data_IF_112700500880
#
_entry.id   IF_112700500880
#
_cell.length_a   1.000
_cell.length_b   1.000
_cell.length_c   1.000
_cell.angle_alpha   90.00
_cell.angle_beta   90.00
_cell.angle_gamma   90.00
#
_symmetry.space_group_name_H-M   'P 1'
#
loop_
_entity.id
_entity.type
_entity.pdbx_description
1 polymer ?
#
# COMPACT_ATOMS: atom_id res chain seq x y z
N UNK A 1 -27.36 50.02 58.09
CA UNK A 1 -27.47 48.91 57.52
C UNK A 1 -27.57 48.74 55.86
N UNK A 2 -28.17 49.29 55.68
CA UNK A 2 -28.31 49.00 53.72
C UNK A 2 -27.33 48.98 53.22
N UNK A 3 -26.10 50.30 53.22
CA UNK A 3 -25.02 50.71 52.90
C UNK A 3 -23.80 49.62 53.33
N UNK A 4 -23.83 49.15 54.42
CA UNK A 4 -22.80 48.53 55.05
C UNK A 4 -23.19 46.67 54.36
N UNK A 5 -24.25 46.43 53.96
CA UNK A 5 -23.98 45.23 53.62
C UNK A 5 -24.06 45.21 51.80
N UNK A 6 -24.76 46.48 51.55
CA UNK A 6 -23.69 46.53 50.04
C UNK A 6 -22.20 46.53 49.14
N UNK A 7 -21.78 47.09 50.56
CA UNK A 7 -20.51 47.03 50.32
C UNK A 7 -19.50 45.84 50.82
N UNK A 8 -19.89 45.39 51.77
CA UNK A 8 -19.81 43.54 52.30
C UNK A 8 -19.65 42.90 50.63
N UNK A 9 -21.19 43.03 50.55
CA UNK A 9 -21.46 42.20 49.21
C UNK A 9 -20.26 42.63 47.91
N UNK A 10 -20.13 43.57 47.75
CA UNK A 10 -19.44 44.13 46.88
C UNK A 10 -17.64 43.29 46.86
N UNK A 11 -17.12 43.89 48.19
CA UNK A 11 -15.79 43.42 49.01
C UNK A 11 -15.85 42.03 48.54
N UNK A 12 -17.12 40.90 48.78
CA UNK A 12 -17.17 39.75 48.80
C UNK A 12 -16.74 39.17 47.25
N UNK A 13 -17.40 39.90 46.35
CA UNK A 13 -17.63 39.68 44.83
C UNK A 13 -16.36 39.78 44.21
N UNK A 14 -15.50 40.95 44.86
CA UNK A 14 -14.70 41.64 44.17
C UNK A 14 -13.36 40.37 44.73
N UNK A 15 -13.56 39.95 45.99
CA UNK A 15 -12.74 39.05 46.50
C UNK A 15 -12.40 37.66 45.61
N UNK A 16 -13.79 37.42 45.29
CA UNK A 16 -14.26 36.21 44.41
C UNK A 16 -13.47 36.00 43.05
N UNK A 17 -13.71 37.03 42.50
CA UNK A 17 -12.89 38.02 41.58
C UNK A 17 -11.43 37.84 41.24
N UNK A 18 -11.07 38.36 42.40
CA UNK A 18 -9.24 38.15 41.96
C UNK A 18 -8.99 36.73 42.32
N UNK A 19 -9.42 35.92 42.89
CA UNK A 19 -9.40 34.71 43.15
C UNK A 19 -9.50 33.79 41.99
N UNK A 20 -10.63 34.09 41.87
CA UNK A 20 -11.41 33.44 40.14
C UNK A 20 -9.68 33.70 38.98
N UNK A 21 -9.77 35.05 39.07
CA UNK A 21 -8.35 35.26 37.99
C UNK A 21 -7.12 34.45 38.42
N UNK A 22 -6.97 34.95 39.75
CA UNK A 22 -5.41 34.08 39.94
C UNK A 22 -5.44 32.67 39.55
N UNK A 23 -6.68 31.79 39.66
CA UNK A 23 -7.28 30.37 39.72
C UNK A 23 -7.00 30.09 38.22
N UNK A 24 -7.76 31.11 37.17
CA UNK A 24 -7.47 30.77 35.67
C UNK A 24 -6.11 31.23 34.75
N UNK A 25 -5.20 31.98 35.81
CA UNK A 25 -3.86 32.42 35.48
C UNK A 25 -2.58 31.49 35.40
N UNK A 26 -3.14 30.12 35.43
CA UNK A 26 -2.30 28.84 35.40
C UNK A 26 -2.27 28.57 33.96
N UNK A 27 -1.36 28.77 32.86
CA UNK A 27 -0.67 28.61 31.96
C UNK A 27 -0.44 27.15 31.38
N UNK A 28 0.43 26.31 32.39
CA UNK A 28 1.00 25.21 32.04
C UNK A 28 0.28 24.51 31.08
N UNK A 29 1.17 23.90 30.04
CA UNK A 29 -0.15 22.85 29.37
C UNK A 29 0.57 21.54 29.83
N UNK A 30 -0.62 20.59 29.16
CA UNK A 30 -1.09 19.38 29.19
C UNK A 30 -1.26 18.78 28.02
N UNK A 31 -0.25 17.75 27.10
CA UNK A 31 -0.86 17.04 26.22
C UNK A 31 -1.71 16.03 26.23
N UNK A 32 -2.91 15.94 25.73
CA UNK A 32 -3.71 14.43 25.65
C UNK A 32 -3.17 13.71 24.05
N UNK A 33 -3.26 12.20 23.99
CA UNK A 33 -3.23 11.53 23.43
C UNK A 33 -4.35 10.55 23.08
N UNK A 34 -4.44 10.17 22.08
CA UNK A 34 -5.41 8.65 21.94
C UNK A 34 -4.72 7.63 22.37
N UNK A 35 -3.91 7.96 21.77
CA UNK A 35 -2.72 6.29 21.47
C UNK A 35 -1.38 6.75 21.87
N UNK A 36 -0.51 5.82 22.55
CA UNK A 36 0.47 5.71 22.50
C UNK A 36 1.60 4.77 21.55
N UNK A 37 0.77 3.58 21.03
CA UNK A 37 0.87 3.16 20.00
C UNK A 37 -0.11 3.35 18.84
N UNK A 38 0.54 3.43 17.97
CA UNK A 38 -0.47 3.04 16.11
C UNK A 38 0.11 1.95 15.75
N UNK A 39 -0.93 1.57 14.53
CA UNK A 39 0.25 0.42 13.53
C UNK A 39 0.59 0.70 12.53
N UNK A 40 1.67 0.44 11.68
CA UNK A 40 2.49 0.45 10.73
C UNK A 40 1.15 0.21 8.90
N UNK A 41 0.31 0.95 9.24
CA UNK A 41 -1.14 0.59 8.15
C UNK A 41 -1.15 1.63 7.34
N UNK A 42 -0.41 3.07 7.19
CA UNK A 42 -1.54 4.21 6.42
C UNK A 42 -2.55 4.13 6.82
N UNK A 43 -3.39 3.80 7.80
CA UNK A 43 -4.85 3.89 8.06
C UNK A 43 -4.76 4.28 9.53
N UNK A 44 -3.93 3.95 10.36
CA UNK A 44 -4.26 4.30 11.82
C UNK A 44 -3.22 6.44 12.24
N UNK A 45 -4.35 6.51 12.96
CA UNK A 45 -3.86 7.61 13.84
C UNK A 45 -3.20 7.72 14.61
N UNK A 46 -3.11 8.51 15.66
CA UNK A 46 -3.06 9.01 16.90
C UNK A 46 -3.62 10.67 16.86
N UNK A 47 -4.41 11.20 17.56
CA UNK A 47 -5.10 12.42 17.55
C UNK A 47 -3.71 13.29 19.46
N UNK A 48 -3.20 14.54 18.86
CA UNK A 48 -2.77 15.01 19.87
C UNK A 48 -3.50 16.59 20.60
N UNK A 49 -3.85 16.71 21.56
CA UNK A 49 -4.66 17.52 21.93
C UNK A 49 -4.12 18.53 23.02
N UNK A 50 -4.23 20.07 22.81
CA UNK A 50 -2.72 20.23 23.46
C UNK A 50 -3.98 21.41 24.59
N UNK A 51 -3.97 21.48 25.61
CA UNK A 51 -5.07 21.88 26.41
C UNK A 51 -3.68 22.62 27.91
N UNK A 52 -4.72 23.61 28.48
CA UNK A 52 -4.37 23.89 29.88
C UNK A 52 -4.42 22.86 31.14
N UNK A 53 -3.32 22.38 31.35
CA UNK A 53 -4.20 21.69 32.78
C UNK A 53 -4.83 22.08 33.58
N UNK A 54 -5.18 23.14 33.93
CA UNK A 54 -6.23 23.67 34.42
C UNK A 54 -7.39 23.48 33.93
N UNK A 55 -8.37 23.02 34.51
CA UNK A 55 -9.39 22.40 33.77
C UNK A 55 -10.27 23.81 33.75
N UNK A 56 -10.31 24.75 35.05
CA UNK A 56 -11.68 25.45 34.77
C UNK A 56 -10.73 27.04 33.51
N UNK A 57 -9.91 27.11 33.66
CA UNK A 57 -8.89 27.76 32.45
C UNK A 57 -9.63 27.16 31.21
N UNK A 58 -9.13 25.94 30.94
CA UNK A 58 -9.32 25.74 29.48
C UNK A 58 -11.01 25.33 28.98
N UNK A 59 -12.11 25.42 30.39
CA UNK A 59 -13.42 25.54 30.37
C UNK A 59 -13.78 26.60 29.53
N UNK A 60 -13.24 27.64 30.36
CA UNK A 60 -13.54 29.07 29.37
C UNK A 60 -12.81 29.85 28.48
N UNK A 61 -11.37 29.68 28.60
CA UNK A 61 -10.76 29.97 27.90
C UNK A 61 -9.47 28.42 27.14
N UNK A 62 -10.25 28.10 26.63
CA UNK A 62 -9.92 26.43 25.87
C UNK A 62 -8.55 26.90 25.10
N UNK A 63 -7.57 26.37 24.90
CA UNK A 63 -6.03 26.49 24.15
C UNK A 63 -6.87 26.44 22.73
N UNK A 64 -6.11 27.52 22.25
CA UNK A 64 -6.48 28.06 20.63
C UNK A 64 -5.40 29.16 19.72
N UNK A 65 -4.13 28.69 20.73
CA UNK A 65 -2.93 29.53 20.72
C UNK A 65 -2.16 28.47 19.08
N UNK A 66 -1.04 29.30 18.70
CA UNK A 66 -0.31 29.00 17.64
C UNK A 66 0.77 27.65 19.11
N UNK A 67 0.69 26.41 18.02
CA UNK A 67 2.19 26.17 18.71
C UNK A 67 3.32 25.25 17.18
N UNK A 68 4.12 24.63 17.30
CA UNK A 68 5.17 24.41 16.62
C UNK A 68 5.61 22.65 17.05
N UNK A 69 5.81 22.05 16.12
CA UNK A 69 6.03 20.70 16.44
C UNK A 69 7.74 20.66 15.47
N UNK A 70 8.29 20.08 16.68
CA UNK A 70 9.41 19.71 16.20
C UNK A 70 10.25 18.53 16.73
N UNK A 71 10.24 17.94 15.02
CA UNK A 71 10.44 16.28 15.31
C UNK A 71 11.88 16.14 15.94
N UNK A 72 11.87 14.96 16.10
CA UNK A 72 13.37 14.76 16.76
C UNK A 72 14.01 13.13 16.11
N UNK A 73 12.67 12.58 15.82
CA UNK A 73 13.10 11.25 15.21
C UNK A 73 11.89 11.01 14.56
N UNK A 74 11.60 10.14 13.45
CA UNK A 74 10.88 9.37 13.33
C UNK A 74 9.93 10.15 12.00
N UNK A 75 9.87 11.42 11.87
CA UNK A 75 8.84 12.37 10.84
C UNK A 75 8.75 11.62 9.89
N UNK A 76 9.63 10.58 8.98
CA UNK A 76 9.02 9.80 8.01
C UNK A 76 8.00 8.84 7.69
N UNK A 77 7.82 8.57 9.07
CA UNK A 77 7.19 7.30 9.40
C UNK A 77 5.86 7.78 9.59
N UNK A 78 5.44 9.15 9.64
CA UNK A 78 3.86 9.59 9.79
C UNK A 78 3.64 10.50 8.75
N UNK A 79 2.20 10.77 8.50
CA UNK A 79 1.57 11.99 7.65
C UNK A 79 1.01 13.08 8.98
N UNK A 80 2.09 14.01 9.12
CA UNK A 80 1.06 15.22 10.25
C UNK A 80 -0.19 15.92 9.14
N UNK A 81 -1.18 15.51 10.18
CA UNK A 81 -2.68 16.63 9.71
C UNK A 81 -2.72 17.24 11.28
N UNK A 82 -3.24 18.58 10.76
CA UNK A 82 -3.33 19.70 11.47
C UNK A 82 -4.65 19.71 11.85
N UNK A 83 -5.33 20.44 13.24
CA UNK A 83 -6.89 20.40 13.81
C UNK A 83 -6.59 21.63 14.45
N UNK A 84 -7.65 22.45 14.41
CA UNK A 84 -8.54 23.60 15.32
C UNK A 84 -8.11 23.55 16.78
N UNK A 85 -7.74 21.95 17.87
CA UNK A 85 -7.22 21.39 18.87
C UNK A 85 -6.40 21.13 18.92
N UNK A 86 -5.13 20.93 17.95
CA UNK A 86 -4.23 20.00 17.63
C UNK A 86 -3.65 19.52 16.72
N UNK A 87 -2.75 18.26 16.77
CA UNK A 87 -2.70 17.98 14.98
C UNK A 87 -3.06 16.00 15.30
N UNK A 88 -3.53 15.32 14.18
CA UNK A 88 -3.32 13.64 14.16
C UNK A 88 -2.29 13.54 13.68
N UNK A 89 -0.65 12.67 14.21
CA UNK A 89 0.07 11.68 13.43
C UNK A 89 -0.81 10.56 13.12
N UNK A 90 -0.72 10.24 11.76
CA UNK A 90 -1.25 8.90 10.68
C UNK A 90 -0.04 8.15 10.10
N UNK A 91 0.09 6.91 10.46
CA UNK A 91 1.01 6.53 10.41
C UNK A 91 1.23 6.12 9.24
N UNK A 92 2.26 5.74 8.30
CA UNK A 92 2.68 4.97 7.29
C UNK A 92 2.96 3.39 7.17
N UNK A 93 3.71 2.97 6.33
CA UNK A 93 3.65 1.38 6.59
C UNK A 93 4.88 0.94 7.26
N UNK A 94 6.35 1.68 7.79
CA UNK A 94 7.35 1.95 8.15
C UNK A 94 7.16 1.69 9.89
N UNK A 95 7.50 0.68 10.31
CA UNK A 95 7.84 0.42 11.89
C UNK A 95 9.02 1.51 12.52
N UNK A 96 8.38 1.61 13.89
CA UNK A 96 9.46 2.26 14.71
C UNK A 96 8.66 3.51 15.40
N UNK A 97 9.78 4.47 16.14
CA UNK A 97 9.57 5.69 17.01
C UNK A 97 9.50 7.00 16.32
N UNK A 98 8.30 8.07 17.22
CA UNK A 98 8.16 8.83 16.48
C UNK A 98 8.68 10.10 17.93
N UNK A 99 10.00 11.01 17.98
CA UNK A 99 10.47 12.12 19.21
C UNK A 99 9.95 13.30 18.07
N UNK A 100 9.08 14.07 19.48
CA UNK A 100 8.92 15.40 18.89
C UNK A 100 8.47 15.95 20.18
N UNK A 101 9.12 17.47 20.04
CA UNK A 101 8.15 18.23 20.80
C UNK A 101 7.42 19.15 20.28
N UNK A 102 6.42 19.71 21.29
CA UNK A 102 5.51 20.36 21.22
C UNK A 102 6.03 21.80 21.39
N UNK A 103 5.97 22.88 20.92
CA UNK A 103 6.38 24.31 21.60
C UNK A 103 5.20 25.46 21.45
N UNK A 104 4.76 25.61 22.42
CA UNK A 104 3.74 26.51 22.64
C UNK A 104 3.77 27.70 23.81
N UNK A 105 3.34 28.76 24.01
CA UNK A 105 3.36 29.32 25.24
C UNK A 105 5.08 29.79 26.04
N UNK A 106 5.84 29.16 25.23
CA UNK A 106 7.17 29.57 25.84
C UNK A 106 7.74 28.12 26.92
N UNK A 107 6.73 27.05 26.61
CA UNK A 107 6.81 25.55 26.98
C UNK A 107 7.11 25.01 25.76
N UNK A 108 7.78 23.72 26.55
CA UNK A 108 8.11 22.52 25.59
C UNK A 108 8.10 21.26 26.21
N UNK A 109 7.11 20.87 25.84
CA UNK A 109 6.54 19.10 25.81
C UNK A 109 6.79 17.94 25.22
N UNK A 110 7.81 17.36 25.21
CA UNK A 110 8.46 16.21 25.03
C UNK A 110 7.09 14.97 24.52
N UNK A 111 7.06 14.23 23.41
CA UNK A 111 5.71 13.52 22.92
C UNK A 111 6.73 11.93 22.61
N UNK A 112 6.10 11.21 22.95
CA UNK A 112 6.67 10.06 21.81
C UNK A 112 5.35 8.89 21.52
N UNK A 113 5.62 8.55 20.23
CA UNK A 113 4.76 7.61 20.09
C UNK A 113 5.59 6.01 18.89
N UNK A 114 4.90 4.76 19.50
CA UNK A 114 5.23 3.85 18.73
C UNK A 114 4.39 3.39 17.59
N UNK A 115 5.07 3.48 16.68
CA UNK A 115 4.22 2.35 15.25
C UNK A 115 5.04 1.24 15.00
N UNK A 116 4.01 0.74 15.88
CA UNK A 116 4.50 -1.03 15.78
C UNK A 116 3.72 -1.54 14.43
N UNK A 117 4.29 -3.12 14.02
CA UNK A 117 4.33 -3.58 13.04
C UNK A 117 3.27 -4.15 12.92
N UNK A 118 2.55 -4.55 11.65
CA UNK A 118 0.80 -4.63 11.58
C UNK A 118 1.11 -5.91 10.85
N UNK A 119 1.01 -7.06 11.48
CA UNK A 119 0.60 -8.58 10.93
C UNK A 119 -0.73 -9.64 10.27
N UNK A 120 -1.93 -8.75 10.51
CA UNK A 120 -2.86 -9.26 9.88
C UNK A 120 -2.99 -9.38 8.77
N UNK A 121 -3.54 -10.44 8.62
CA UNK A 121 -4.00 -11.13 7.03
C UNK A 121 -5.51 -11.65 7.80
N UNK A 122 -6.05 -10.60 7.27
CA UNK A 122 -7.79 -10.21 7.36
C UNK A 122 -8.85 -11.51 6.42
N UNK A 123 -8.24 -11.36 5.09
CA UNK A 123 -8.70 -12.43 4.19
C UNK A 123 -8.21 -13.97 4.43
N UNK A 124 -7.23 -14.34 4.76
CA UNK A 124 -6.51 -15.43 4.72
C UNK A 124 -6.05 -16.30 3.88
N UNK A 125 -5.40 -14.87 2.74
CA UNK A 125 -5.16 -15.48 1.21
C UNK A 125 -3.63 -15.58 1.62
N UNK A 126 -2.75 -15.28 2.84
CA UNK A 126 -1.73 -15.42 3.07
C UNK A 126 -0.67 -13.90 3.19
N UNK A 127 -1.37 -13.32 2.40
CA UNK A 127 -0.44 -11.70 2.35
C UNK A 127 -0.73 -10.83 3.80
N UNK A 128 0.03 -10.18 4.29
CA UNK A 128 -0.46 -9.12 5.31
C UNK A 128 -1.33 -7.75 5.00
N UNK A 129 -2.18 -7.53 5.45
CA UNK A 129 -3.04 -6.56 5.13
C UNK A 129 -2.25 -4.83 4.62
N UNK A 130 -1.22 -5.02 5.07
CA UNK A 130 -0.09 -3.76 5.14
C UNK A 130 0.61 -3.83 3.75
N UNK A 131 0.43 -4.93 2.64
CA UNK A 131 0.62 -5.14 1.65
C UNK A 131 -0.19 -5.11 0.37
N UNK A 132 -1.33 -5.10 1.20
CA UNK A 132 -2.60 -4.76 -0.09
C UNK A 132 -2.66 -3.34 -0.75
N UNK A 133 -3.11 -3.67 -1.67
CA UNK A 133 -3.16 -1.87 -2.39
C UNK A 133 -4.59 -2.12 -2.65
N UNK A 134 -5.35 -0.71 -2.36
CA UNK A 134 -6.59 -0.54 -2.55
C UNK A 134 -6.87 0.82 -3.02
N UNK A 135 -8.04 1.02 -3.85
CA UNK A 135 -8.46 2.65 -4.39
C UNK A 135 -7.72 2.70 -5.24
N UNK A 136 -6.66 3.81 -5.58
CA UNK A 136 -5.89 4.35 -6.32
C UNK A 136 -4.70 3.92 -6.38
N UNK A 137 -4.26 2.91 -6.02
CA UNK A 137 -3.18 2.27 -5.51
C UNK A 137 -3.47 1.05 -6.64
N UNK A 138 -4.17 0.53 -6.50
CA UNK A 138 -5.16 -0.70 -6.61
C UNK A 138 -4.43 -0.83 -8.54
N UNK A 139 -5.36 0.86 -8.84
CA UNK A 139 -5.30 0.79 -10.17
C UNK A 139 -4.14 1.69 -11.09
N UNK A 140 -3.38 2.27 -10.27
CA UNK A 140 -2.04 2.36 -10.33
C UNK A 140 -1.31 1.52 -10.90
N UNK A 141 -1.09 0.54 -9.93
CA UNK A 141 -0.64 -0.82 -9.79
C UNK A 141 -0.92 -1.59 -11.36
N UNK A 142 -2.02 -2.12 -11.61
CA UNK A 142 -3.11 -2.68 -13.00
C UNK A 142 -2.38 -1.67 -14.02
N UNK A 143 -2.62 -0.41 -14.37
CA UNK A 143 -1.58 -0.08 -15.27
C UNK A 143 0.06 -0.14 -15.53
N UNK A 144 0.47 0.19 -14.23
CA UNK A 144 1.78 -0.03 -14.18
C UNK A 144 2.25 -1.42 -14.90
N UNK A 145 1.48 -2.53 -14.49
CA UNK A 145 1.46 -3.84 -14.44
C UNK A 145 1.66 -4.03 -16.31
N UNK A 146 0.45 -3.99 -16.69
CA UNK A 146 -0.15 -3.87 -18.37
C UNK A 146 0.69 -3.18 -18.91
N UNK A 147 1.08 -1.92 -18.60
CA UNK A 147 1.72 -1.02 -19.44
C UNK A 147 3.43 -1.81 -19.53
N UNK A 148 3.75 -2.13 -18.44
CA UNK A 148 5.12 -3.00 -18.32
C UNK A 148 5.62 -4.07 -18.92
N UNK A 149 4.12 -4.98 -19.05
CA UNK A 149 3.99 -5.92 -19.60
C UNK A 149 4.47 -6.08 -21.19
N UNK A 150 3.31 -4.73 -21.70
CA UNK A 150 2.79 -4.63 -23.00
C UNK A 150 4.32 -4.09 -23.54
N UNK A 151 4.86 -3.24 -23.00
CA UNK A 151 6.58 -2.83 -23.48
C UNK A 151 7.22 -3.88 -23.86
N UNK A 152 7.30 -4.65 -23.12
CA UNK A 152 8.73 -5.65 -23.82
C UNK A 152 8.30 -6.07 -24.82
N UNK A 153 6.94 -6.12 -25.67
CA UNK A 153 6.24 -6.88 -27.12
C UNK A 153 6.89 -5.93 -27.75
N UNK A 154 7.29 -4.29 -27.64
CA UNK A 154 8.01 -3.59 -28.32
C UNK A 154 9.40 -3.46 -28.27
N UNK A 155 9.78 -3.97 -27.15
CA UNK A 155 11.18 -3.87 -27.38
C UNK A 155 11.53 -4.69 -25.57
N UNK A 156 12.30 -5.76 -25.45
CA UNK A 156 12.33 -6.02 -24.05
C UNK A 156 13.41 -5.22 -23.74
N UNK A 157 13.01 -4.94 -22.25
CA UNK A 157 14.38 -4.47 -21.56
C UNK A 157 15.32 -4.96 -21.06
N UNK A 158 16.38 -4.42 -20.78
CA UNK A 158 17.77 -4.99 -20.65
C UNK A 158 17.88 -5.28 -19.12
N UNK A 159 17.21 -4.43 -18.19
CA UNK A 159 16.77 -5.26 -17.11
C UNK A 159 15.62 -6.55 -16.77
N UNK A 160 15.17 -7.02 -17.98
CA UNK A 160 14.97 -8.30 -17.91
C UNK A 160 15.95 -9.48 -18.01
N UNK A 161 16.71 -9.92 -17.54
CA UNK A 161 17.57 -10.65 -17.84
C UNK A 161 16.94 -11.78 -18.56
N UNK A 162 17.60 -12.42 -19.72
CA UNK A 162 17.46 -13.20 -20.57
C UNK A 162 17.08 -14.91 -19.71
N UNK A 163 17.46 -15.34 -18.50
CA UNK A 163 17.26 -16.55 -17.61
C UNK A 163 16.08 -16.03 -17.45
N UNK A 164 15.51 -15.09 -16.78
CA UNK A 164 13.88 -14.98 -16.57
C UNK A 164 13.09 -14.62 -17.51
N UNK A 165 13.44 -14.60 -18.68
CA UNK A 165 12.39 -14.20 -19.92
C UNK A 165 11.47 -15.81 -20.17
N UNK A 166 10.55 -15.90 -19.26
CA UNK A 166 9.61 -16.83 -19.43
C UNK A 166 8.26 -16.38 -19.15
N UNK A 167 7.01 -17.06 -19.11
CA UNK A 167 5.67 -16.97 -18.96
C UNK A 167 5.58 -16.50 -17.41
N UNK A 168 5.95 -17.00 -16.40
CA UNK A 168 5.64 -16.41 -15.27
C UNK A 168 6.65 -15.18 -14.98
N UNK A 169 7.79 -15.46 -15.59
CA UNK A 169 9.04 -14.71 -15.53
C UNK A 169 8.11 -12.87 -15.92
N UNK A 170 7.90 -12.92 -16.64
CA UNK A 170 6.58 -11.51 -17.63
C UNK A 170 6.60 -11.37 -16.36
N UNK A 171 5.42 -11.90 -15.75
CA UNK A 171 4.30 -11.88 -14.52
C UNK A 171 4.64 -11.25 -13.75
N UNK A 172 6.28 -11.82 -13.09
CA UNK A 172 6.71 -11.69 -12.15
C UNK A 172 7.87 -10.64 -12.11
N UNK A 173 8.38 -9.99 -13.51
CA UNK A 173 9.20 -8.38 -13.54
C UNK A 173 7.98 -7.54 -13.56
N UNK A 174 6.97 -7.53 -14.34
CA UNK A 174 6.16 -6.44 -14.36
C UNK A 174 5.56 -6.33 -13.34
N UNK A 175 5.34 -7.02 -12.12
CA UNK A 175 4.62 -6.90 -10.88
C UNK A 175 5.85 -6.33 -10.14
N UNK A 176 7.30 -6.70 -10.08
CA UNK A 176 8.39 -6.06 -9.12
C UNK A 176 8.05 -4.56 -10.11
N UNK A 177 8.33 -4.33 -11.45
CA UNK A 177 8.89 -3.41 -11.73
C UNK A 177 7.47 -2.08 -11.84
N UNK A 178 6.04 -2.47 -11.67
CA UNK A 178 5.26 -1.69 -11.21
C UNK A 178 5.05 -1.35 -10.13
N UNK A 179 5.59 -1.51 -8.75
CA UNK A 179 5.77 -1.09 -7.58
C UNK A 179 7.16 -0.14 -7.68
N UNK A 180 7.95 -0.48 -8.24
CA UNK A 180 9.13 0.86 -8.11
C UNK A 180 8.75 2.10 -8.46
N UNK A 181 9.31 3.16 -8.22
CA UNK A 181 9.45 4.68 -8.78
C UNK A 181 9.47 4.56 -9.82
N UNK A 182 8.73 5.40 -10.52
CA UNK A 182 8.78 5.56 -12.16
C UNK A 182 9.53 6.88 -12.22
N UNK A 183 10.71 7.23 -11.92
CA UNK A 183 11.10 8.84 -11.91
C UNK A 183 12.17 8.36 -13.39
N UNK A 184 12.36 9.92 -13.46
CA UNK A 184 13.74 9.61 -15.50
C UNK A 184 14.55 8.50 -15.50
N UNK A 185 15.34 8.44 -14.47
CA UNK A 185 16.24 7.25 -14.12
C UNK A 185 15.69 6.20 -14.77
N UNK A 186 14.68 5.75 -14.11
CA UNK A 186 13.67 4.18 -14.65
C UNK A 186 13.41 4.49 -15.83
N UNK A 187 12.71 5.71 -16.13
CA UNK A 187 12.25 5.57 -17.61
C UNK A 187 13.23 5.59 -18.89
N UNK A 188 14.44 6.15 -18.72
CA UNK A 188 16.05 5.99 -19.76
C UNK A 188 15.90 4.77 -19.81
N UNK A 189 15.50 3.55 -18.90
CA UNK A 189 15.84 2.20 -19.18
C UNK A 189 14.74 1.82 -20.11
N UNK A 190 13.82 2.46 -20.24
CA UNK A 190 12.14 1.76 -20.80
C UNK A 190 11.93 2.48 -21.72
N UNK A 191 12.00 2.55 -22.92
CA UNK A 191 11.82 2.97 -24.04
C UNK A 191 10.64 3.42 -25.00
N UNK A 192 10.10 1.71 -24.45
CA UNK A 192 8.79 1.57 -25.27
C UNK A 192 7.13 1.40 -24.62
N UNK A 193 7.53 1.94 -23.21
CA UNK A 193 6.26 2.32 -22.83
C UNK A 193 5.59 3.37 -23.41
N UNK A 194 4.30 3.23 -23.45
CA UNK A 194 3.26 3.73 -24.18
C UNK A 194 2.46 4.74 -23.55
N UNK A 195 2.23 4.29 -22.52
CA UNK A 195 1.53 5.23 -21.17
C UNK A 195 2.19 5.96 -19.86
N UNK A 196 2.89 7.52 -20.24
CA UNK A 196 3.41 8.21 -19.56
C UNK A 196 2.97 8.93 -18.20
N UNK A 197 1.23 8.77 -18.41
CA UNK A 197 0.59 9.56 -17.13
C UNK A 197 -0.36 8.41 -16.34
N UNK A 198 0.72 7.80 -15.45
CA UNK A 198 0.57 6.54 -14.51
C UNK A 198 0.99 6.96 -13.24
N UNK A 199 0.43 7.74 -11.94
CA UNK A 199 0.71 7.94 -11.11
C UNK A 199 1.68 6.78 -10.25
N UNK A 200 2.44 6.58 -9.65
CA UNK A 200 2.88 5.41 -8.66
C UNK A 200 2.23 4.96 -7.87
N UNK A 201 2.11 3.62 -7.49
CA UNK A 201 2.10 3.34 -5.87
C UNK A 201 2.14 3.94 -5.26
N UNK A 202 1.69 4.37 -3.64
CA UNK A 202 2.16 5.81 -3.14
C UNK A 202 2.16 4.70 -1.58
N UNK A 203 1.43 4.04 -1.56
CA UNK A 203 1.34 3.40 -0.08
C UNK A 203 2.95 2.78 0.48
N UNK A 204 3.51 2.38 -1.05
CA UNK A 204 5.31 1.76 -0.63
C UNK A 204 5.41 1.49 -2.34
N UNK A 205 6.95 1.58 -2.03
CA UNK A 205 7.64 0.79 -3.53
C UNK A 205 8.41 0.05 -3.01
N UNK A 206 8.41 -1.18 -3.67
CA UNK A 206 9.98 -2.10 -4.05
C UNK A 206 11.13 -1.46 -4.49
N UNK A 207 12.03 -2.09 -3.87
CA UNK A 207 12.31 -3.32 -2.73
C UNK A 207 11.62 -3.11 -1.56
N UNK A 208 11.20 -1.96 -0.96
CA UNK A 208 10.96 -1.82 0.72
C UNK A 208 9.02 -2.13 0.97
N UNK A 209 9.10 -3.14 0.12
CA UNK A 209 7.24 -3.63 0.16
C UNK A 209 7.50 -3.75 2.07
N UNK A 210 6.43 -3.41 2.63
CA UNK A 210 6.06 -3.72 3.97
C UNK A 210 6.11 -5.22 4.22
N UNK A 211 6.95 -5.40 5.38
CA UNK A 211 7.54 -6.97 6.20
C UNK A 211 7.70 -8.02 4.87
N UNK A 212 7.93 -7.89 3.56
CA UNK A 212 7.75 -8.93 2.84
C UNK A 212 9.74 -8.45 1.74
N UNK A 213 9.99 -7.25 2.04
CA UNK A 213 11.00 -6.68 1.45
C UNK A 213 10.89 -7.18 -0.46
N UNK A 214 11.99 -7.89 -0.61
CA UNK A 214 11.91 -8.06 -2.09
C UNK A 214 11.34 -9.51 -2.17
N UNK A 215 11.07 -10.25 -1.09
CA UNK A 215 10.30 -11.67 -1.40
C UNK A 215 8.75 -10.95 -1.70
N UNK A 216 8.12 -10.89 -2.41
CA UNK A 216 6.99 -10.49 -2.58
C UNK A 216 6.05 -11.86 -3.05
N UNK A 217 6.53 -12.54 -3.65
CA UNK A 217 5.74 -14.01 -4.18
C UNK A 217 5.76 -14.79 -3.24
N UNK A 218 4.36 -15.59 -2.94
CA UNK A 218 4.31 -16.26 -1.78
C UNK A 218 4.57 -17.97 -2.98
N UNK A 219 5.03 -18.37 -2.06
CA UNK A 219 5.42 -20.17 -2.75
C UNK A 219 5.02 -21.27 -1.82
N UNK A 220 4.58 -21.16 -0.80
CA UNK A 220 3.38 -21.84 0.22
C UNK A 220 2.46 -21.57 0.62
N UNK A 221 1.21 -22.37 0.54
CA UNK A 221 -0.19 -22.08 1.56
C UNK A 221 -0.13 -21.80 2.78
N UNK A 222 -0.95 -21.15 3.10
CA UNK A 222 -0.85 -20.83 4.75
C UNK A 222 -1.55 -19.40 5.02
N UNK A 223 -1.59 -18.96 6.23
CA UNK A 223 -1.56 -17.61 6.67
C UNK A 223 -0.71 -16.90 6.50
N UNK A 224 -0.71 -15.57 6.98
CA UNK A 224 0.99 -14.96 7.09
C UNK A 224 1.33 -15.13 8.16
N UNK A 225 2.77 -15.02 8.52
CA UNK A 225 3.47 -15.10 9.45
C UNK A 225 4.85 -14.69 9.43
N UNK A 226 4.53 -13.65 10.12
CA UNK A 226 6.03 -13.31 9.93
C UNK A 226 7.93 -14.18 10.53
N UNK A 227 7.54 -15.11 11.03
CA UNK A 227 8.65 -15.79 11.28
C UNK A 227 8.70 -16.94 10.02
N UNK A 228 7.84 -17.29 9.31
CA UNK A 228 8.04 -18.30 8.17
C UNK A 228 8.26 -17.35 7.22
N UNK A 229 8.27 -15.60 6.56
CA UNK A 229 8.43 -15.13 5.38
C UNK A 229 9.73 -15.38 4.13
N UNK A 230 10.85 -15.92 4.72
CA UNK A 230 11.87 -16.53 4.55
C UNK A 230 11.66 -18.33 3.59
N UNK A 231 10.62 -18.62 3.98
CA UNK A 231 10.10 -20.01 4.12
C UNK A 231 8.88 -19.62 3.17
N UNK A 232 8.30 -18.65 3.48
CA UNK A 232 6.94 -18.82 2.57
C UNK A 232 7.02 -17.83 1.32
N UNK A 233 7.60 -16.93 1.33
CA UNK A 233 8.37 -16.02 0.03
C UNK A 233 9.19 -15.89 -0.54
N UNK A 234 9.36 -15.58 -1.22
CA UNK A 234 10.55 -15.58 -2.40
C UNK A 234 10.25 -14.24 -3.29
N UNK A 235 11.81 -14.29 -3.70
CA UNK A 235 12.25 -13.08 -4.85
C UNK A 235 11.30 -13.33 -6.56
N UNK A 236 11.05 -14.48 -6.44
CA UNK A 236 10.28 -15.31 -7.95
C UNK A 236 9.48 -16.22 -7.63
N UNK A 237 9.04 -16.15 -8.37
CA UNK A 237 7.80 -17.96 -8.52
C UNK A 237 7.76 -18.10 -10.04
N UNK A 238 7.44 -19.94 -10.34
CA UNK A 238 7.15 -20.21 -11.22
C UNK A 238 5.63 -20.27 -11.50
N UNK A 239 5.13 -20.31 -12.41
CA UNK A 239 3.32 -20.15 -12.89
C UNK A 239 2.74 -21.23 -11.88
N UNK A 240 2.80 -22.01 -11.41
CA UNK A 240 2.45 -23.12 -10.36
C UNK A 240 2.24 -22.16 -8.57
N UNK A 241 3.26 -21.76 -8.77
CA UNK A 241 3.67 -21.14 -7.48
C UNK A 241 2.76 -19.51 -7.59
N UNK A 242 2.54 -18.98 -8.61
CA UNK A 242 1.60 -17.87 -8.82
C UNK A 242 0.27 -18.11 -9.11
N UNK A 243 -0.16 -18.96 -9.93
CA UNK A 243 -1.45 -19.46 -9.82
C UNK A 243 -1.88 -19.97 -8.59
N UNK A 244 -1.52 -21.02 -7.59
CA UNK A 244 -1.89 -21.41 -6.67
C UNK A 244 -1.52 -20.40 -5.05
N UNK A 245 -0.99 -19.57 -5.27
CA UNK A 245 -0.77 -18.84 -3.74
C UNK A 245 -0.70 -17.47 -3.76
N UNK A 246 -0.53 -16.58 -5.65
CA UNK A 246 -0.10 -15.47 -5.69
C UNK A 246 -1.66 -14.75 -6.22
N UNK A 247 -2.56 -15.07 -6.53
CA UNK A 247 -3.88 -15.16 -7.08
C UNK A 247 -4.96 -15.35 -7.11
N UNK A 248 -6.32 -15.25 -6.33
CA UNK A 248 -7.28 -15.39 -6.21
C UNK A 248 -8.13 -15.23 -7.98
N UNK A 249 -9.02 -16.38 -8.05
CA UNK A 249 -10.25 -17.19 -9.12
C UNK A 249 -11.06 -16.11 -8.99
N UNK A 250 -11.31 -15.34 -10.83
CA UNK A 250 -12.32 -14.63 -11.13
C UNK A 250 -13.10 -15.35 -12.01
N UNK A 251 -12.77 -15.98 -12.55
CA UNK A 251 -13.63 -16.50 -13.26
C UNK A 251 -13.07 -17.09 -15.16
N UNK A 252 -14.23 -18.10 -15.83
CA UNK A 252 -13.77 -17.72 -16.95
C UNK A 252 -14.57 -17.39 -18.14
N UNK A 253 -15.29 -15.85 -17.82
CA UNK A 253 -16.32 -15.52 -17.89
C UNK A 253 -15.53 -14.32 -18.62
N UNK A 254 -15.32 -13.92 -19.81
CA UNK A 254 -14.63 -12.74 -20.05
C UNK A 254 -15.23 -11.37 -19.52
N UNK A 255 -16.49 -11.01 -19.15
CA UNK A 255 -17.35 -9.91 -18.45
C UNK A 255 -16.98 -9.67 -17.28
N UNK A 256 -16.07 -11.10 -16.95
CA UNK A 256 -15.80 -10.13 -15.06
C UNK A 256 -14.20 -10.10 -15.11
N UNK A 257 -13.57 -9.81 -16.55
CA UNK A 257 -12.37 -9.93 -16.21
C UNK A 257 -12.04 -8.37 -16.05
N UNK A 258 -10.90 -7.83 -15.23
CA UNK A 258 -10.50 -6.92 -15.35
C UNK A 258 -8.97 -6.52 -16.03
N UNK A 259 -8.34 -5.56 -16.40
CA UNK A 259 -7.16 -4.77 -16.40
C UNK A 259 -6.07 -5.56 -15.57
N UNK A 260 -5.26 -6.09 -16.32
CA UNK A 260 -4.01 -6.77 -15.05
C UNK A 260 -4.48 -7.93 -14.27
N UNK A 261 -5.55 -8.62 -14.51
CA UNK A 261 -5.76 -9.68 -14.64
C UNK A 261 -4.78 -11.05 -15.44
N UNK A 262 -4.67 -12.10 -14.88
CA UNK A 262 -4.29 -12.92 -15.45
C UNK A 262 -4.86 -14.01 -15.70
N UNK A 263 -4.79 -14.52 -17.13
CA UNK A 263 -5.57 -15.78 -17.89
C UNK A 263 -3.91 -17.11 -17.49
N UNK A 264 -4.54 -18.15 -16.67
CA UNK A 264 -3.62 -19.37 -16.75
C UNK A 264 -4.44 -20.60 -17.55
N UNK A 265 -3.03 -21.24 -18.02
CA UNK A 265 -3.67 -22.72 -18.65
C UNK A 265 -3.16 -23.69 -18.33
N UNK A 266 -3.93 -24.73 -18.06
CA UNK A 266 -2.89 -25.73 -18.54
C UNK A 266 -2.69 -26.89 -20.06
N UNK A 267 -1.78 -26.76 -20.41
CA UNK A 267 -1.45 -27.62 -21.32
C UNK A 267 -0.44 -28.62 -21.40
N UNK A 268 -0.99 -29.73 -21.12
CA UNK A 268 -0.36 -31.43 -20.62
C UNK A 268 0.77 -31.22 -21.57
N UNK A 269 1.46 -30.85 -22.65
CA UNK A 269 1.94 -30.94 -23.89
C UNK A 269 3.54 -30.55 -23.77
N UNK A 270 3.64 -29.52 -22.47
CA UNK A 270 4.80 -29.20 -22.34
C UNK A 270 5.59 -30.05 -21.32
N UNK A 271 7.02 -30.53 -21.42
CA UNK A 271 7.31 -31.35 -20.80
C UNK A 271 7.80 -30.92 -19.46
N UNK A 272 8.40 -29.83 -19.07
CA UNK A 272 8.86 -28.93 -18.04
C UNK A 272 7.81 -28.37 -16.63
N UNK A 273 6.72 -27.47 -17.58
CA UNK A 273 5.68 -27.27 -17.15
C UNK A 273 4.52 -27.29 -17.55
N UNK A 274 3.08 -27.87 -17.55
CA UNK A 274 2.24 -27.57 -18.46
C UNK A 274 1.41 -26.10 -18.04
N UNK A 275 1.99 -25.68 -17.22
CA UNK A 275 1.16 -24.34 -17.08
C UNK A 275 1.91 -22.90 -17.93
N UNK A 276 0.73 -22.27 -18.47
CA UNK A 276 0.94 -21.01 -19.19
C UNK A 276 -0.12 -19.96 -18.30
N UNK A 277 0.89 -18.92 -18.61
CA UNK A 277 -0.07 -17.72 -17.95
C UNK A 277 -0.09 -16.36 -19.04
N UNK A 278 -1.46 -15.12 -19.47
CA UNK A 278 -1.16 -14.35 -20.08
C UNK A 278 -1.61 -13.20 -19.28
N UNK A 279 -1.60 -12.13 -19.91
CA UNK A 279 -1.83 -10.87 -18.82
C UNK A 279 -3.04 -10.51 -19.32
N UNK A 280 -4.36 -9.84 -19.28
CA UNK A 280 -5.27 -9.29 -20.08
C UNK A 280 -5.07 -7.58 -19.50
N UNK A 281 -4.86 -6.78 -20.85
CA UNK A 281 -5.32 -5.11 -21.25
C UNK A 281 -5.82 -4.43 -20.47
N UNK A 282 -7.34 -5.75 -20.46
CA UNK A 282 -8.41 -4.49 -20.09
C UNK A 282 -8.91 -3.91 -21.55
N UNK A 283 -9.40 -2.51 -21.45
CA UNK A 283 -10.39 -2.02 -22.30
C UNK A 283 -9.60 -2.26 -24.06
N UNK A 284 -8.71 -2.15 -23.90
CA UNK A 284 -7.90 -2.57 -25.13
C UNK A 284 -7.76 -4.12 -25.57
N UNK A 285 -8.62 -4.81 -24.67
CA UNK A 285 -8.90 -6.22 -24.93
C UNK A 285 -7.64 -6.81 -26.01
N UNK A 286 -6.71 -6.87 -25.77
CA UNK A 286 -5.26 -7.86 -25.92
C UNK A 286 -5.07 -8.76 -24.72
N UNK A 287 -4.18 -9.75 -25.10
CA UNK A 287 -3.67 -10.52 -24.02
C UNK A 287 -1.96 -10.37 -24.17
N UNK A 288 -1.20 -10.54 -23.57
CA UNK A 288 0.45 -9.77 -23.41
C UNK A 288 0.71 -11.50 -22.48
N UNK A 289 1.83 -12.21 -23.70
CA UNK A 289 2.38 -13.48 -22.98
C UNK A 289 3.52 -14.01 -23.24
N UNK A 290 4.48 -14.16 -22.74
CA UNK A 290 5.83 -14.91 -23.51
C UNK A 290 5.76 -16.77 -23.55
N UNK A 291 6.16 -17.02 -25.26
CA UNK A 291 6.19 -18.00 -25.36
C UNK A 291 6.38 -19.69 -24.75
N UNK A 292 7.48 -18.94 -24.08
CA UNK A 292 8.00 -19.72 -22.82
C UNK A 292 9.45 -20.25 -23.82
N UNK A 293 10.05 -21.60 -23.26
CA UNK A 293 11.23 -21.61 -23.84
C UNK A 293 10.68 -22.82 -25.05
N UNK A 294 10.88 -22.34 -26.45
CA UNK A 294 10.68 -23.28 -27.28
C UNK A 294 11.89 -24.39 -27.73
N UNK A 295 13.18 -24.22 -27.46
CA UNK A 295 13.99 -24.99 -27.95
C UNK A 295 15.11 -24.65 -26.87
N UNK A 296 16.69 -24.96 -26.59
CA UNK A 296 17.43 -25.43 -26.35
C UNK A 296 18.16 -23.85 -26.96
N UNK A 297 17.92 -23.48 -28.33
CA UNK A 297 18.22 -22.41 -29.34
C UNK A 297 17.62 -21.16 -29.40
N UNK A 298 16.16 -21.37 -29.08
CA UNK A 298 15.06 -20.30 -28.72
C UNK A 298 14.36 -19.94 -27.17
N UNK A 299 14.31 -19.27 -26.69
CA UNK A 299 14.50 -18.47 -25.28
C UNK A 299 12.87 -18.37 -25.37
N UNK A 300 12.06 -18.47 -26.64
CA UNK A 300 10.62 -18.12 -26.94
C UNK A 300 10.67 -16.64 -27.10
N UNK A 301 9.63 -15.99 -27.09
CA UNK A 301 9.19 -14.03 -27.66
C UNK A 301 7.87 -13.82 -26.67
N UNK A 302 7.82 -12.40 -26.75
CA UNK A 302 6.97 -11.43 -25.83
C UNK A 302 5.88 -11.79 -27.10
N UNK A 303 4.42 -12.10 -27.07
CA UNK A 303 3.17 -11.97 -27.91
C UNK A 303 2.43 -10.76 -27.18
N UNK A 304 1.66 -10.18 -28.57
CA UNK A 304 0.48 -9.13 -27.85
C UNK A 304 -0.62 -9.73 -28.95
N UNK A 305 -1.37 -10.56 -28.80
CA UNK A 305 -3.12 -10.89 -29.08
C UNK A 305 -3.87 -10.69 -29.07
N UNK A 306 -5.33 -10.24 -29.74
CA UNK A 306 -6.39 -10.33 -29.33
C UNK A 306 -7.34 -10.87 -28.75
N UNK A 307 -7.93 -10.87 -27.69
CA UNK A 307 -8.86 -12.17 -27.56
C UNK A 307 -9.43 -12.39 -28.03
N UNK A 308 -10.35 -12.11 -28.80
CA UNK A 308 -11.09 -12.46 -30.19
C UNK A 308 -10.42 -13.45 -31.02
N UNK A 309 -8.84 -13.26 -31.27
CA UNK A 309 -8.37 -13.88 -32.03
C UNK A 309 -7.87 -15.19 -31.40
N UNK A 310 -7.24 -14.93 -30.06
CA UNK A 310 -7.22 -16.39 -29.62
C UNK A 310 -8.38 -17.42 -29.41
N UNK A 311 -9.43 -16.89 -29.45
CA UNK A 311 -10.53 -17.69 -29.44
C UNK A 311 -10.60 -18.47 -31.09
N UNK A 312 -9.96 -17.87 -31.66
CA UNK A 312 -10.39 -18.86 -33.20
C UNK A 312 -8.82 -19.43 -33.60
N UNK A 313 -7.83 -19.75 -32.45
CA UNK A 313 -6.19 -20.43 -32.45
C UNK A 313 -6.78 -21.81 -33.32
N UNK A 314 -6.07 -22.14 -34.22
CA UNK A 314 -6.36 -22.55 -34.53
C UNK A 314 -5.81 -24.34 -33.54
N UNK A 315 -5.23 -25.10 -32.41
CA UNK A 315 -5.01 -25.50 -31.22
C UNK A 315 -6.05 -24.86 -30.37
N UNK A 316 -7.49 -25.72 -30.10
CA UNK A 316 -8.25 -25.69 -28.98
C UNK A 316 -7.67 -25.25 -27.22
N UNK A 317 -6.72 -26.03 -27.47
CA UNK A 317 -5.94 -25.42 -25.91
C UNK A 317 -6.33 -24.23 -25.21
N UNK A 318 -5.90 -23.33 -26.40
CA UNK A 318 -5.63 -21.61 -26.01
C UNK A 318 -7.00 -21.37 -25.94
N UNK A 319 -7.96 -21.69 -26.20
CA UNK A 319 -9.56 -20.63 -26.30
C UNK A 319 -9.75 -20.36 -24.96
N UNK A 320 -10.14 -19.26 -25.09
CA UNK A 320 -10.39 -18.74 -23.21
C UNK A 320 -12.01 -18.82 -23.32
N UNK A 321 -12.27 -20.34 -23.12
CA UNK A 321 -14.01 -20.28 -22.72
C UNK A 321 -14.16 -21.27 -21.71
N UNK A 322 -15.37 -21.40 -21.48
CA UNK A 322 -16.02 -22.08 -19.89
C UNK A 322 -15.01 -23.21 -20.33
N UNK A 323 -15.49 -23.87 -21.54
CA UNK A 323 -15.87 -25.54 -21.68
C UNK A 323 -14.63 -26.37 -21.85
N UNK A 324 -13.38 -25.09 -21.91
CA UNK A 324 -12.19 -25.42 -22.45
C UNK A 324 -11.83 -25.80 -20.83
N UNK A 325 -11.22 -27.59 -20.77
CA UNK A 325 -10.48 -27.33 -19.92
C UNK A 325 -9.40 -27.03 -19.37
N UNK A 326 -8.31 -26.72 -20.77
CA UNK A 326 -6.91 -26.24 -20.39
C UNK A 326 -6.73 -24.62 -20.14
N UNK A 327 -8.11 -24.06 -20.36
CA UNK A 327 -8.18 -22.79 -19.81
C UNK A 327 -9.02 -22.77 -18.29
N UNK A 328 -7.77 -22.34 -17.19
CA UNK A 328 -8.07 -22.69 -16.10
C UNK A 328 -8.95 -21.15 -15.81
N UNK A 329 -9.17 -20.45 -16.11
CA UNK A 329 -9.90 -19.10 -15.96
C UNK A 329 -9.15 -17.88 -16.01
N UNK A 330 -9.11 -16.64 -15.56
CA UNK A 330 -8.62 -15.72 -14.83
C UNK A 330 -8.76 -15.73 -13.40
N UNK A 331 -7.55 -14.67 -13.34
CA UNK A 331 -6.89 -14.80 -11.52
C UNK A 331 -6.68 -13.21 -11.45
N UNK A 332 -6.80 -13.15 -10.22
CA UNK A 332 -6.33 -11.40 -9.97
C UNK A 332 -5.48 -11.47 -8.30
N UNK A 333 -4.23 -10.92 -8.54
CA UNK A 333 -3.33 -10.81 -7.21
C UNK A 333 -4.11 -10.40 -6.19
N UNK A 334 -3.85 -11.45 -5.35
CA UNK A 334 -4.36 -11.52 -4.02
C UNK A 334 -3.97 -9.66 -3.17
N UNK A 335 -3.13 -9.11 -3.36
CA UNK A 335 -2.57 -8.18 -2.96
C UNK A 335 -3.77 -7.15 -3.38
N UNK A 336 -4.50 -7.30 -4.16
CA UNK A 336 -5.18 -6.28 -4.66
C UNK A 336 -7.24 -6.25 -4.40
N UNK A 337 -7.10 -5.63 -3.37
CA UNK A 337 -8.32 -5.22 -2.56
C UNK A 337 -9.41 -4.44 -3.15
#
# INVERSE_FOLDING_TARGET
MKKIVLFILIFIILSFFIIFVVILNDNKLEIKQTSTVIYANSNNFAFFEIKYKNKLRQKFFPFDKKFKINYIEGKQLIEEIKSKKGFYLKSKTVSGVVKFNIEAENQIKFCEIKIAENYTDSDGDGFPDVVELTNEDRDNFANWFVSIAESQFYGISSNWEAINQSCSGLVVFACKEALKKHNNQWFAKYSFIVTKNIDDVKKYNYPDVPLLKENIFRVKKGSFNINDVSSCFANTANVNNLLNFNFTFIGKNKIDFKKGDVLFYNVSNNQDSPYHSMIYTGESDYLIYHTGNLSSTNIGEVRKVKFDDLSKHPDSFWHPVSDNKSFLGAYRWNFLN
#
